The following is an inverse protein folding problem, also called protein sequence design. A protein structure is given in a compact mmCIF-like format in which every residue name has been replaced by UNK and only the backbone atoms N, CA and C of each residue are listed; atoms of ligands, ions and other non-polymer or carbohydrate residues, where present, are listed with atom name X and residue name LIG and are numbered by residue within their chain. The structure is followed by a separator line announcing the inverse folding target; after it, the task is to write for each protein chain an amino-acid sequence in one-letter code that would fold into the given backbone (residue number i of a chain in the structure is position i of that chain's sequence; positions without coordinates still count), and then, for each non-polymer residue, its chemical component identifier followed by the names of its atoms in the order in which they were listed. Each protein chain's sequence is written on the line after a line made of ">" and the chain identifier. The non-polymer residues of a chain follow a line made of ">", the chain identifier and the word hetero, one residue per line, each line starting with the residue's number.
data_IF_095603286761
#
_entry.id   IF_095603286761
#
_cell.length_a   1.000
_cell.length_b   1.000
_cell.length_c   1.000
_cell.angle_alpha   90.00
_cell.angle_beta   90.00
_cell.angle_gamma   90.00
#
_symmetry.space_group_name_H-M   'P 1'
#
loop_
_entity.id
_entity.type
_entity.pdbx_description
1 polymer ?
#
# COMPACT_ATOMS: atom_id res chain seq x y z
N UNK A 1 -6.16 -9.12 -26.51
CA UNK A 1 -6.42 -9.32 -24.94
C UNK A 1 -4.62 -10.06 -24.38
N UNK A 2 -4.21 -9.24 -24.16
CA UNK A 2 -2.85 -9.51 -23.48
C UNK A 2 -2.92 -9.95 -22.23
N UNK A 3 -1.47 -10.62 -22.13
CA UNK A 3 -0.94 -11.52 -20.54
C UNK A 3 -1.79 -10.79 -19.23
N UNK A 4 -1.51 -9.87 -19.17
CA UNK A 4 -2.09 -8.59 -17.93
C UNK A 4 -3.51 -9.19 -17.94
N UNK A 5 -4.33 -9.16 -18.79
CA UNK A 5 -5.53 -8.88 -18.58
C UNK A 5 -6.01 -10.63 -18.22
N UNK A 6 -5.59 -11.65 -18.67
CA UNK A 6 -5.67 -12.75 -18.60
C UNK A 6 -4.85 -13.14 -16.67
N UNK A 7 -3.98 -12.68 -16.49
CA UNK A 7 -3.66 -12.47 -15.00
C UNK A 7 -4.48 -11.97 -13.85
N UNK A 8 -4.90 -10.70 -14.57
CA UNK A 8 -6.13 -10.11 -13.59
C UNK A 8 -7.78 -10.65 -13.47
N UNK A 9 -8.15 -11.29 -14.58
CA UNK A 9 -9.31 -12.11 -14.80
C UNK A 9 -8.81 -13.62 -13.65
N UNK A 10 -7.89 -13.76 -13.26
CA UNK A 10 -7.81 -15.36 -12.87
C UNK A 10 -7.35 -14.88 -11.46
N UNK A 11 -6.76 -13.35 -10.86
CA UNK A 11 -6.47 -12.94 -9.95
C UNK A 11 -8.14 -12.80 -9.35
N UNK A 12 -8.83 -11.87 -9.93
CA UNK A 12 -10.20 -11.71 -9.61
C UNK A 12 -11.07 -12.95 -9.26
N UNK A 13 -11.03 -13.81 -9.79
CA UNK A 13 -11.68 -15.45 -9.58
C UNK A 13 -11.07 -15.92 -8.65
N UNK A 14 -9.82 -15.72 -8.37
CA UNK A 14 -9.58 -16.51 -6.68
C UNK A 14 -9.69 -15.46 -5.88
N UNK A 15 -9.81 -14.65 -6.00
CA UNK A 15 -10.72 -13.74 -4.83
C UNK A 15 -11.52 -13.80 -4.19
N UNK A 16 -12.51 -14.21 -6.23
CA UNK A 16 -14.26 -14.56 -5.74
C UNK A 16 -14.04 -15.77 -4.99
N UNK A 17 -13.62 -16.66 -5.48
CA UNK A 17 -13.66 -18.19 -4.83
C UNK A 17 -13.09 -18.28 -3.30
N UNK A 18 -11.97 -17.84 -2.90
CA UNK A 18 -10.80 -18.00 -2.09
C UNK A 18 -10.81 -16.37 -1.34
N UNK A 19 -12.04 -15.36 -0.63
CA UNK A 19 -11.71 -14.42 -0.10
C UNK A 19 -10.53 -14.41 1.15
N UNK A 20 -11.33 -15.45 1.59
CA UNK A 20 -10.16 -15.75 3.00
C UNK A 20 -8.54 -15.69 2.52
N UNK A 21 -8.19 -16.36 1.53
CA UNK A 21 -7.30 -17.41 1.43
C UNK A 21 -6.39 -16.26 0.77
N UNK A 22 -7.01 -15.13 -0.05
CA UNK A 22 -6.21 -13.47 -0.50
C UNK A 22 -6.44 -13.01 0.17
N UNK A 23 -6.78 -12.50 1.23
CA UNK A 23 -7.02 -11.92 2.26
C UNK A 23 -5.88 -12.34 3.55
N UNK A 24 -5.71 -13.52 3.92
CA UNK A 24 -5.00 -14.28 4.53
C UNK A 24 -3.42 -14.03 3.83
N UNK A 25 -3.28 -14.36 2.46
CA UNK A 25 -1.90 -14.16 1.65
C UNK A 25 -1.62 -12.87 1.32
N UNK A 26 -2.28 -11.80 1.21
CA UNK A 26 -1.97 -10.34 1.66
C UNK A 26 -1.59 -9.78 2.63
N UNK A 27 -2.53 -10.14 3.58
CA UNK A 27 -1.64 -9.17 5.00
C UNK A 27 -0.19 -10.12 5.45
N UNK A 28 -0.58 -11.40 5.01
CA UNK A 28 1.21 -12.24 5.24
C UNK A 28 2.14 -11.87 4.34
N UNK A 29 1.36 -11.50 3.10
CA UNK A 29 2.58 -10.71 1.74
C UNK A 29 3.00 -8.99 2.77
N UNK A 30 2.38 -8.66 2.92
CA UNK A 30 2.11 -7.07 3.45
C UNK A 30 3.69 -7.30 4.79
N UNK A 31 3.27 -8.03 5.93
CA UNK A 31 4.22 -8.47 7.38
C UNK A 31 5.59 -9.50 6.62
N UNK A 32 4.93 -10.11 5.63
CA UNK A 32 6.86 -10.59 5.14
C UNK A 32 7.31 -9.61 4.37
N UNK A 33 6.52 -8.81 3.50
CA UNK A 33 8.02 -7.54 2.98
C UNK A 33 8.08 -6.30 4.06
N UNK A 34 7.05 -6.09 4.93
CA UNK A 34 7.45 -5.04 6.10
C UNK A 34 8.64 -6.05 7.06
N UNK A 35 8.75 -7.21 7.06
CA UNK A 35 9.74 -7.73 8.05
C UNK A 35 10.75 -7.85 7.43
N UNK A 36 10.96 -7.90 6.08
CA UNK A 36 12.03 -8.10 5.39
C UNK A 36 12.64 -7.29 4.68
N UNK A 37 12.00 -6.22 4.63
CA UNK A 37 12.42 -4.44 4.65
C UNK A 37 12.68 -4.45 5.49
N UNK A 38 12.32 -4.26 6.88
CA UNK A 38 12.44 -3.56 8.10
C UNK A 38 11.75 -2.86 8.52
N UNK A 39 10.74 -2.37 8.06
CA UNK A 39 10.71 -1.20 8.12
C UNK A 39 10.83 0.14 7.24
N UNK A 40 11.79 -0.50 7.00
CA UNK A 40 12.17 0.93 4.92
C UNK A 40 10.86 1.08 4.98
N UNK A 41 9.94 0.71 4.60
CA UNK A 41 8.96 1.67 3.98
C UNK A 41 8.06 2.75 4.92
N UNK A 42 8.47 2.09 5.88
CA UNK A 42 7.99 3.23 7.27
C UNK A 42 8.81 4.59 7.22
N UNK A 43 10.21 4.57 6.69
CA UNK A 43 11.11 5.26 6.62
C UNK A 43 10.57 6.40 5.47
N UNK A 44 10.35 5.58 4.12
CA UNK A 44 9.70 6.61 2.83
C UNK A 44 8.49 6.83 3.01
N UNK A 45 7.45 6.40 4.27
CA UNK A 45 6.10 7.03 4.04
C UNK A 45 5.77 8.13 5.47
N UNK A 46 7.13 8.01 6.22
CA UNK A 46 7.92 9.29 6.87
C UNK A 46 8.33 10.34 6.29
N UNK A 47 9.52 10.06 5.36
CA UNK A 47 9.79 11.18 4.27
C UNK A 47 8.80 11.76 3.52
N UNK A 48 7.94 10.97 3.08
CA UNK A 48 6.85 10.87 2.32
C UNK A 48 5.99 12.44 2.84
N UNK A 49 5.43 11.83 4.25
CA UNK A 49 4.84 12.56 5.07
C UNK A 49 5.42 13.87 5.59
N UNK A 50 7.02 14.26 5.87
CA UNK A 50 7.38 15.21 5.99
C UNK A 50 7.53 16.22 4.77
N UNK A 51 7.97 15.61 3.66
CA UNK A 51 7.89 16.09 2.27
C UNK A 51 7.11 16.70 1.89
N UNK A 52 5.86 16.07 2.24
CA UNK A 52 4.01 16.52 1.99
C UNK A 52 3.50 17.47 3.17
N UNK A 53 4.45 17.35 3.97
CA UNK A 53 4.12 18.71 5.56
C UNK A 53 4.84 19.65 4.92
N UNK A 54 6.28 19.52 4.77
CA UNK A 54 7.05 20.80 4.08
C UNK A 54 6.66 21.37 2.57
N UNK A 55 6.14 20.48 1.75
CA UNK A 55 5.21 21.33 0.61
C UNK A 55 3.70 22.18 1.19
N UNK A 56 2.91 21.34 1.54
CA UNK A 56 1.54 21.63 2.14
C UNK A 56 1.60 22.12 3.53
N UNK A 57 2.94 22.50 4.35
CA UNK A 57 2.87 22.87 5.64
C UNK A 57 2.63 24.80 5.19
N UNK A 58 3.66 24.65 4.25
CA UNK A 58 3.11 26.15 3.45
C UNK A 58 1.65 26.57 2.67
N UNK A 59 0.72 25.98 2.86
CA UNK A 59 -0.78 26.09 2.56
C UNK A 59 -1.67 25.76 3.83
N UNK A 60 -1.34 25.51 5.05
CA UNK A 60 -2.51 24.90 5.58
C UNK A 60 -2.09 25.57 7.43
N UNK A 61 -1.09 26.68 7.46
CA UNK A 61 -1.00 27.57 8.52
C UNK A 61 -2.09 28.52 8.58
N UNK A 62 -3.59 28.51 8.56
CA UNK A 62 -4.64 29.99 8.47
C UNK A 62 -5.89 29.25 9.55
N UNK A 63 -5.38 28.20 10.20
CA UNK A 63 -6.50 27.61 11.22
C UNK A 63 -6.28 26.56 12.27
N UNK A 64 -6.04 27.63 13.74
CA UNK A 64 -6.10 27.25 14.95
C UNK A 64 -5.08 27.73 16.00
N UNK A 65 -5.15 28.76 16.63
CA UNK A 65 -5.61 29.13 17.80
C UNK A 65 -4.91 30.87 18.00
#
# INVERSE_FOLDING_TARGET
>A
MGMFDEMKNKAEDLAKDHPDQVNEGLDKAGDFANEKTGDKYEDQIEKGEDFARDRLGSEDDNNQS
#
